data_IF_340800697657
#
_entry.id   IF_340800697657
#
_cell.length_a   1.000
_cell.length_b   1.000
_cell.length_c   1.000
_cell.angle_alpha   90.00
_cell.angle_beta   90.00
_cell.angle_gamma   90.00
#
_symmetry.space_group_name_H-M   'P 1'
#
loop_
_entity.id
_entity.type
_entity.pdbx_description
1 polymer ?
#
# COMPACT_ATOMS: atom_id res chain seq x y z
N UNK A 1 3.06 -8.76 -2.87
CA UNK A 1 2.18 -7.56 -2.96
C UNK A 1 2.97 -6.27 -3.05
N UNK A 2 2.26 -5.14 -3.06
CA UNK A 2 2.89 -3.83 -3.16
C UNK A 2 3.25 -3.31 -1.77
N UNK A 3 4.09 -4.05 -1.08
CA UNK A 3 4.46 -3.70 0.28
C UNK A 3 3.62 -4.44 1.28
N UNK A 4 2.37 -4.67 0.91
CA UNK A 4 1.45 -5.42 1.74
C UNK A 4 1.61 -6.91 1.46
N UNK A 5 2.36 -7.58 2.30
CA UNK A 5 2.59 -9.02 2.15
C UNK A 5 2.13 -9.76 3.40
N UNK A 6 1.16 -9.20 4.10
CA UNK A 6 0.60 -9.85 5.25
C UNK A 6 0.82 -9.08 6.54
N UNK A 7 0.25 -9.61 7.62
CA UNK A 7 0.29 -8.98 8.95
C UNK A 7 1.72 -8.67 9.35
N UNK A 8 2.60 -9.63 9.12
CA UNK A 8 3.98 -9.54 9.57
C UNK A 8 4.88 -8.96 8.48
N UNK A 9 4.26 -8.49 7.40
CA UNK A 9 4.99 -7.85 6.32
C UNK A 9 4.13 -6.74 5.73
N UNK A 10 3.68 -5.85 6.61
CA UNK A 10 2.82 -4.75 6.20
C UNK A 10 3.63 -3.48 6.00
N UNK A 11 4.17 -3.32 4.80
CA UNK A 11 4.97 -2.15 4.50
C UNK A 11 4.11 -1.12 3.77
N UNK A 12 3.26 -0.43 4.53
CA UNK A 12 2.37 0.58 3.99
C UNK A 12 3.16 1.71 3.35
N UNK A 13 4.42 1.86 3.79
CA UNK A 13 5.35 2.84 3.24
C UNK A 13 5.49 2.58 1.73
N UNK A 14 5.69 1.32 1.37
CA UNK A 14 5.91 0.94 -0.01
C UNK A 14 4.61 0.97 -0.79
N UNK A 15 3.50 0.69 -0.11
CA UNK A 15 2.19 0.83 -0.71
C UNK A 15 1.96 2.29 -1.10
N UNK A 16 2.33 3.20 -0.20
CA UNK A 16 2.24 4.63 -0.46
C UNK A 16 3.14 4.99 -1.64
N UNK A 17 4.38 4.49 -1.61
CA UNK A 17 5.34 4.71 -2.71
C UNK A 17 4.70 4.30 -4.03
N UNK A 18 4.11 3.10 -4.03
CA UNK A 18 3.46 2.56 -5.22
C UNK A 18 2.36 3.49 -5.71
N UNK A 19 1.41 3.79 -4.84
CA UNK A 19 0.26 4.60 -5.21
C UNK A 19 0.67 6.00 -5.61
N UNK A 20 1.67 6.55 -4.93
CA UNK A 20 2.20 7.88 -5.23
C UNK A 20 2.79 7.87 -6.64
N UNK A 21 3.30 6.72 -7.07
CA UNK A 21 3.87 6.57 -8.40
C UNK A 21 2.77 6.47 -9.45
N UNK A 22 1.53 6.36 -9.01
CA UNK A 22 0.41 6.29 -9.92
C UNK A 22 -0.32 7.63 -9.97
N UNK A 23 -0.40 8.25 -11.16
CA UNK A 23 -1.12 9.50 -11.35
C UNK A 23 -2.59 9.39 -10.91
N UNK A 24 -3.11 10.45 -10.29
CA UNK A 24 -4.48 10.47 -9.77
C UNK A 24 -4.57 9.97 -8.33
N UNK A 25 -3.45 9.49 -7.81
CA UNK A 25 -3.38 9.11 -6.40
C UNK A 25 -2.34 9.95 -5.69
N UNK A 26 -2.50 10.07 -4.38
CA UNK A 26 -1.56 10.85 -3.57
C UNK A 26 -0.93 9.99 -2.48
N UNK A 27 -1.52 8.82 -2.24
CA UNK A 27 -1.01 7.93 -1.22
C UNK A 27 -1.68 6.59 -1.28
N UNK A 28 -1.35 5.71 -0.36
CA UNK A 28 -1.95 4.40 -0.32
C UNK A 28 -1.76 3.73 1.02
N UNK A 29 -2.87 3.44 1.69
CA UNK A 29 -2.83 2.80 2.98
C UNK A 29 -2.95 1.29 2.83
N UNK A 30 -2.29 0.56 3.71
CA UNK A 30 -2.31 -0.89 3.65
C UNK A 30 -3.45 -1.43 4.49
N UNK A 31 -4.28 -2.27 3.88
CA UNK A 31 -5.48 -2.76 4.55
C UNK A 31 -5.65 -4.26 4.42
N UNK A 32 -6.69 -4.77 5.08
CA UNK A 32 -7.09 -6.18 5.01
C UNK A 32 -5.94 -7.11 5.38
N UNK A 33 -5.61 -7.20 6.67
CA UNK A 33 -4.52 -8.04 7.17
C UNK A 33 -3.19 -7.70 6.50
N UNK A 34 -3.06 -6.45 6.10
CA UNK A 34 -1.84 -5.99 5.46
C UNK A 34 -1.59 -6.70 4.14
N UNK A 35 -2.65 -7.05 3.43
CA UNK A 35 -2.50 -7.71 2.14
C UNK A 35 -2.95 -6.82 0.99
N UNK A 36 -3.84 -5.88 1.27
CA UNK A 36 -4.40 -5.05 0.23
C UNK A 36 -3.86 -3.63 0.28
N UNK A 37 -3.11 -3.28 -0.73
CA UNK A 37 -2.63 -1.91 -0.90
C UNK A 37 -3.73 -1.07 -1.51
N UNK A 38 -4.25 -0.10 -0.77
CA UNK A 38 -5.37 0.69 -1.26
C UNK A 38 -4.98 2.14 -1.43
N UNK A 39 -4.99 2.57 -2.68
CA UNK A 39 -4.55 3.90 -3.05
C UNK A 39 -5.66 4.93 -2.92
N UNK A 40 -5.29 6.15 -2.62
CA UNK A 40 -6.23 7.26 -2.49
C UNK A 40 -5.59 8.53 -3.05
N UNK A 41 -6.40 9.35 -3.70
#
# INVERSE_FOLDING_TARGET
>A
GFGCNGXWNEDDXRCHAHCXSIPPYKGGYCAKPGFVCKCYX
#
